data_IF_934378140438
#
_entry.id   IF_934378140438
#
_cell.length_a   1.000
_cell.length_b   1.000
_cell.length_c   1.000
_cell.angle_alpha   90.00
_cell.angle_beta   90.00
_cell.angle_gamma   90.00
#
_symmetry.space_group_name_H-M   'P 1'
#
loop_
_entity.id
_entity.type
_entity.pdbx_description
1 polymer ?
#
# COMPACT_ATOMS: atom_id res chain seq x y z
N UNK A 1 -16.79 32.29 -74.46
CA UNK A 1 -18.00 31.97 -73.01
C UNK A 1 -18.56 30.55 -73.09
N UNK A 2 -17.81 29.30 -73.89
CA UNK A 2 -17.75 28.07 -73.86
C UNK A 2 -16.95 27.34 -73.12
N UNK A 3 -15.68 27.64 -73.49
CA UNK A 3 -14.51 27.11 -73.07
C UNK A 3 -14.40 27.32 -71.20
N UNK A 4 -14.95 27.90 -70.35
CA UNK A 4 -14.90 28.51 -68.99
C UNK A 4 -15.99 27.74 -68.80
N UNK A 5 -17.06 26.95 -69.55
CA UNK A 5 -18.37 26.32 -68.83
C UNK A 5 -17.83 25.07 -68.72
N UNK A 6 -16.78 24.25 -69.44
CA UNK A 6 -16.48 23.12 -69.71
C UNK A 6 -15.68 22.97 -68.86
N UNK A 7 -14.73 23.83 -68.21
CA UNK A 7 -13.84 23.37 -67.33
C UNK A 7 -14.08 23.32 -66.12
N UNK A 8 -15.05 24.52 -65.53
CA UNK A 8 -15.84 24.44 -64.60
C UNK A 8 -16.99 23.26 -64.41
N UNK A 9 -17.46 22.64 -65.37
CA UNK A 9 -18.32 21.36 -65.03
C UNK A 9 -17.17 20.39 -64.80
N UNK A 10 -16.13 20.27 -65.39
CA UNK A 10 -14.68 19.23 -65.00
C UNK A 10 -14.56 19.12 -63.61
N UNK A 11 -14.27 19.97 -63.06
CA UNK A 11 -13.55 20.72 -61.60
C UNK A 11 -14.68 20.26 -60.79
N UNK A 12 -16.08 20.37 -61.12
CA UNK A 12 -17.23 19.99 -60.04
C UNK A 12 -17.46 18.42 -60.09
N UNK A 13 -17.07 18.20 -61.03
CA UNK A 13 -17.11 16.37 -61.76
C UNK A 13 -16.40 15.86 -60.54
N UNK A 14 -14.72 16.28 -60.61
CA UNK A 14 -13.53 15.67 -59.86
C UNK A 14 -14.24 15.53 -58.55
N UNK A 15 -14.37 16.99 -58.03
CA UNK A 15 -14.74 17.46 -56.87
C UNK A 15 -15.76 16.58 -55.98
N UNK A 16 -16.72 15.97 -56.81
CA UNK A 16 -17.47 15.34 -56.85
C UNK A 16 -17.11 14.16 -56.15
N UNK A 17 -16.34 13.33 -57.19
CA UNK A 17 -15.88 11.77 -57.55
C UNK A 17 -15.16 11.37 -56.37
N UNK A 18 -14.49 12.77 -55.71
CA UNK A 18 -13.32 12.22 -54.98
C UNK A 18 -13.81 12.24 -53.24
N UNK A 19 -15.22 12.61 -53.23
CA UNK A 19 -15.88 12.08 -51.66
C UNK A 19 -16.61 11.11 -51.54
N UNK A 20 -16.58 10.24 -51.87
CA UNK A 20 -17.31 8.68 -52.25
C UNK A 20 -16.65 7.84 -52.06
N UNK A 21 -15.65 7.48 -50.82
CA UNK A 21 -15.23 5.96 -50.13
C UNK A 21 -14.07 6.42 -48.88
N UNK A 22 -14.62 6.93 -48.55
CA UNK A 22 -14.02 6.79 -46.56
C UNK A 22 -15.24 6.14 -45.91
N UNK A 23 -15.36 5.10 -45.97
CA UNK A 23 -16.41 4.00 -45.35
C UNK A 23 -15.21 3.73 -44.01
N UNK A 24 -15.41 4.23 -42.93
CA UNK A 24 -14.42 3.80 -41.70
C UNK A 24 -14.65 2.74 -41.50
N UNK A 25 -14.14 1.79 -41.60
CA UNK A 25 -14.24 0.12 -41.20
C UNK A 25 -13.97 0.24 -39.34
N UNK A 26 -15.24 0.88 -39.46
CA UNK A 26 -15.76 0.12 -37.92
C UNK A 26 -15.45 -1.68 -38.07
N UNK A 27 -14.78 -2.13 -37.77
CA UNK A 27 -15.10 -3.58 -36.86
C UNK A 27 -15.62 -3.64 -36.36
N UNK A 28 -17.02 -5.19 -37.45
CA UNK A 28 -18.38 -5.08 -36.81
C UNK A 28 -17.83 -5.71 -35.62
N UNK A 29 -18.43 -5.54 -33.99
CA UNK A 29 -17.99 -6.54 -32.96
C UNK A 29 -18.12 -7.84 -33.36
N UNK A 30 -17.37 -9.01 -33.03
CA UNK A 30 -17.49 -10.28 -33.59
C UNK A 30 -18.33 -11.07 -32.30
N UNK A 31 -19.34 -10.66 -32.54
CA UNK A 31 -20.75 -11.24 -31.92
C UNK A 31 -20.60 -13.31 -32.52
N UNK A 32 -20.62 -13.81 -30.67
CA UNK A 32 -20.61 -15.30 -30.97
C UNK A 32 -21.78 -15.38 -30.31
N UNK A 33 -22.69 -16.26 -30.96
CA UNK A 33 -23.86 -16.84 -30.49
C UNK A 33 -23.35 -17.81 -29.88
N UNK A 34 -24.19 -18.05 -28.46
CA UNK A 34 -23.90 -18.89 -27.83
C UNK A 34 -25.16 -19.89 -27.52
N UNK A 35 -25.00 -20.87 -27.42
CA UNK A 35 -27.05 -21.73 -26.68
C UNK A 35 -26.49 -21.49 -25.42
N UNK A 36 -27.40 -21.47 -24.23
CA UNK A 36 -26.95 -21.36 -22.85
C UNK A 36 -28.33 -22.17 -23.19
N UNK A 37 -28.09 -23.50 -21.69
CA UNK A 37 -29.43 -24.10 -21.23
C UNK A 37 -29.53 -23.65 -19.47
N UNK A 38 -30.79 -23.34 -19.33
CA UNK A 38 -31.56 -23.02 -17.51
C UNK A 38 -31.82 -24.01 -17.26
N UNK A 39 -31.26 -25.30 -16.20
CA UNK A 39 -31.69 -26.06 -15.47
C UNK A 39 -31.89 -25.87 -14.13
N UNK A 40 -32.11 -24.63 -13.36
CA UNK A 40 -32.62 -24.23 -12.16
C UNK A 40 -31.12 -24.64 -11.69
N UNK A 41 -30.30 -24.31 -11.54
CA UNK A 41 -29.26 -24.48 -11.18
C UNK A 41 -29.12 -24.26 -9.25
N UNK A 42 -28.53 -25.19 -8.65
CA UNK A 42 -28.78 -24.74 -7.05
C UNK A 42 -27.09 -24.15 -6.62
N UNK A 43 -26.72 -23.38 -6.04
CA UNK A 43 -25.16 -23.54 -5.05
C UNK A 43 -25.48 -22.78 -3.88
N UNK A 44 -24.68 -23.38 -3.13
CA UNK A 44 -24.28 -23.21 -1.61
C UNK A 44 -23.50 -22.22 -0.87
N UNK A 45 -23.22 -20.96 -0.49
CA UNK A 45 -22.52 -21.26 0.55
C UNK A 45 -22.04 -21.04 1.31
N UNK A 46 -21.50 -21.44 2.44
CA UNK A 46 -21.46 -22.25 4.27
C UNK A 46 -22.62 -22.48 4.24
N UNK A 47 -23.04 -23.51 3.76
CA UNK A 47 -24.01 -24.56 4.02
C UNK A 47 -25.62 -23.90 4.20
N UNK A 48 -25.53 -22.30 2.84
CA UNK A 48 -26.79 -22.17 2.66
C UNK A 48 -26.97 -21.79 1.28
N UNK A 49 -28.53 -22.37 1.04
CA UNK A 49 -28.56 -21.89 -0.76
C UNK A 49 -28.69 -20.48 -0.91
N UNK A 50 -27.87 -20.29 -1.89
CA UNK A 50 -28.23 -18.78 -2.44
C UNK A 50 -29.65 -19.26 -3.76
N UNK A 51 -30.08 -17.67 -3.69
CA UNK A 51 -31.15 -17.39 -4.58
C UNK A 51 -30.56 -16.90 -5.73
N UNK A 52 -30.28 -17.19 -6.95
CA UNK A 52 -29.56 -16.22 -8.29
C UNK A 52 -30.41 -15.21 -8.11
N UNK A 53 -31.54 -15.11 -8.03
CA UNK A 53 -31.92 -13.96 -8.37
C UNK A 53 -32.65 -14.00 -10.15
N UNK A 54 -32.50 -13.16 -11.02
CA UNK A 54 -32.63 -12.69 -12.40
C UNK A 54 -31.47 -12.83 -13.09
N UNK A 55 -30.17 -12.78 -12.52
CA UNK A 55 -28.86 -13.74 -13.36
C UNK A 55 -28.80 -14.75 -12.82
N UNK A 56 -29.47 -15.53 -13.21
CA UNK A 56 -29.44 -17.42 -12.93
C UNK A 56 -27.81 -18.00 -13.91
N UNK A 57 -27.12 -19.01 -13.27
CA UNK A 57 -26.35 -19.70 -13.66
C UNK A 57 -26.63 -20.87 -14.82
N UNK A 58 -26.06 -20.95 -15.85
CA UNK A 58 -26.46 -21.71 -16.99
C UNK A 58 -25.21 -22.12 -17.69
N UNK A 59 -25.58 -22.92 -18.18
CA UNK A 59 -24.78 -24.36 -18.99
C UNK A 59 -24.04 -24.19 -20.19
N UNK A 60 -23.27 -23.85 -21.13
CA UNK A 60 -22.72 -23.56 -22.21
C UNK A 60 -21.73 -24.91 -22.19
N UNK A 61 -22.25 -25.24 -23.05
CA UNK A 61 -20.66 -26.63 -24.16
C UNK A 61 -19.95 -27.38 -22.29
N UNK A 62 -21.32 -27.89 -21.53
CA UNK A 62 -21.18 -28.37 -20.60
C UNK A 62 -19.91 -27.49 -19.71
N UNK A 63 -19.74 -26.58 -19.59
CA UNK A 63 -19.42 -25.37 -18.60
C UNK A 63 -20.28 -24.92 -18.06
N UNK A 64 -20.83 -25.08 -17.22
CA UNK A 64 -21.29 -23.75 -15.52
C UNK A 64 -21.26 -22.46 -15.82
N UNK A 65 -21.35 -21.48 -16.09
CA UNK A 65 -21.46 -20.14 -16.31
C UNK A 65 -21.71 -19.92 -14.68
N UNK A 66 -21.27 -19.42 -14.06
CA UNK A 66 -21.82 -17.74 -12.67
C UNK A 66 -21.32 -16.64 -13.06
N UNK A 67 -22.36 -15.66 -12.46
CA UNK A 67 -22.27 -14.52 -12.52
C UNK A 67 -21.26 -14.20 -11.48
N UNK A 68 -20.05 -13.45 -11.85
CA UNK A 68 -18.80 -13.23 -11.18
C UNK A 68 -19.40 -12.28 -10.00
N UNK A 69 -20.17 -11.66 -10.43
CA UNK A 69 -20.53 -10.32 -9.42
C UNK A 69 -21.51 -10.41 -8.27
N UNK A 70 -22.30 -12.17 -8.39
CA UNK A 70 -23.24 -12.84 -7.48
C UNK A 70 -21.86 -13.15 -6.42
N UNK A 71 -21.15 -14.41 -6.93
CA UNK A 71 -19.68 -14.92 -5.88
C UNK A 71 -19.41 -14.02 -5.50
N UNK A 72 -18.75 -12.71 -5.68
CA UNK A 72 -18.37 -11.39 -5.27
C UNK A 72 -19.40 -10.96 -4.59
N UNK A 73 -20.15 -10.49 -4.48
CA UNK A 73 -21.09 -10.51 -3.30
C UNK A 73 -22.02 -10.98 -2.26
N UNK A 74 -21.24 -12.31 -2.44
CA UNK A 74 -21.08 -13.01 -1.12
C UNK A 74 -20.53 -13.35 -0.55
N UNK A 75 -19.30 -12.98 -0.82
CA UNK A 75 -17.90 -12.69 0.05
C UNK A 75 -17.65 -11.75 0.58
N UNK A 76 -18.33 -10.46 0.17
CA UNK A 76 -18.25 -9.56 0.53
C UNK A 76 -17.44 -8.68 -0.06
N UNK A 77 -17.45 -8.76 -1.40
CA UNK A 77 -16.38 -8.23 -2.25
C UNK A 77 -17.46 -7.36 -3.04
N UNK A 78 -17.48 -5.81 -3.26
CA UNK A 78 -17.49 -4.82 -4.11
C UNK A 78 -17.41 -5.04 -5.57
N UNK A 79 -18.07 -5.63 -6.80
CA UNK A 79 -17.86 -5.79 -8.14
C UNK A 79 -18.37 -5.05 -9.43
N UNK A 80 -16.96 -4.39 -9.95
CA UNK A 80 -17.61 -3.35 -10.92
C UNK A 80 -16.77 -3.40 -12.45
N UNK A 81 -17.90 -3.17 -13.12
CA UNK A 81 -17.49 -3.13 -14.72
C UNK A 81 -17.04 -1.61 -14.94
N UNK A 82 -15.42 -1.61 -15.35
CA UNK A 82 -14.60 -0.68 -16.25
C UNK A 82 -15.16 -1.32 -17.57
N UNK A 83 -16.14 -0.75 -18.69
CA UNK A 83 -16.29 -0.94 -19.82
C UNK A 83 -15.49 -0.23 -20.89
N UNK A 84 -14.36 0.90 -20.47
CA UNK A 84 -13.36 1.34 -21.18
C UNK A 84 -12.50 0.82 -21.57
N UNK A 85 -11.83 -0.19 -20.01
CA UNK A 85 -10.80 -0.80 -20.38
C UNK A 85 -11.20 -2.52 -20.70
N UNK A 86 -12.16 -2.81 -20.44
CA UNK A 86 -12.48 -4.15 -20.48
C UNK A 86 -12.62 -4.98 -19.49
N UNK A 87 -12.92 -4.32 -18.30
CA UNK A 87 -11.92 -4.79 -16.65
C UNK A 87 -13.41 -4.92 -15.81
N UNK A 88 -12.83 -5.94 -15.56
CA UNK A 88 -13.93 -6.36 -14.17
C UNK A 88 -13.19 -6.20 -12.61
N UNK A 89 -13.42 -4.97 -12.10
CA UNK A 89 -12.72 -4.81 -10.68
C UNK A 89 -13.49 -5.51 -9.94
N UNK A 90 -12.62 -6.19 -8.60
CA UNK A 90 -13.51 -6.79 -7.45
C UNK A 90 -12.21 -6.27 -6.24
N UNK A 91 -13.25 -5.65 -5.49
CA UNK A 91 -12.55 -4.71 -4.59
C UNK A 91 -13.05 -5.23 -3.19
N UNK A 92 -12.36 -4.60 -2.10
CA UNK A 92 -13.03 -4.87 -0.79
C UNK A 92 -14.05 -3.71 -0.58
N UNK A 93 -15.41 -4.25 -0.06
CA UNK A 93 -16.05 -3.21 0.45
C UNK A 93 -15.70 -2.71 1.81
N UNK A 94 -15.83 -1.25 2.11
CA UNK A 94 -15.46 -1.11 3.32
C UNK A 94 -16.40 -1.30 4.49
N UNK A 95 -15.92 -1.80 5.26
CA UNK A 95 -16.21 -2.66 6.41
C UNK A 95 -17.01 -1.51 7.27
N UNK A 96 -18.30 -1.36 7.27
CA UNK A 96 -19.01 -0.79 8.15
C UNK A 96 -18.93 -1.03 9.43
N UNK A 97 -18.39 -2.38 10.02
CA UNK A 97 -17.83 -2.76 11.41
C UNK A 97 -16.78 -1.73 11.93
N UNK A 98 -16.19 -1.62 10.58
CA UNK A 98 -14.86 -0.91 11.07
C UNK A 98 -14.76 0.56 11.60
N UNK A 99 -15.95 1.36 10.88
CA UNK A 99 -16.55 2.21 11.13
C UNK A 99 -17.16 2.44 12.09
N UNK A 100 -18.01 1.54 13.09
CA UNK A 100 -18.58 1.22 14.08
C UNK A 100 -17.70 1.53 15.46
N UNK A 101 -16.32 0.43 15.03
CA UNK A 101 -15.31 0.83 16.15
C UNK A 101 -14.81 1.52 15.93
N UNK A 102 -13.98 2.49 15.32
CA UNK A 102 -13.88 3.64 15.10
C UNK A 102 -14.75 4.74 15.92
N UNK A 103 -15.41 4.83 15.74
CA UNK A 103 -16.93 5.53 16.66
C UNK A 103 -17.05 5.51 17.61
N UNK A 104 -16.53 4.21 18.23
CA UNK A 104 -16.77 3.45 19.68
C UNK A 104 -15.39 3.49 20.40
N UNK A 105 -14.50 3.45 19.38
CA UNK A 105 -12.99 4.50 20.23
C UNK A 105 -12.78 5.65 20.05
N UNK A 106 -13.39 5.88 19.54
CA UNK A 106 -13.39 7.49 19.57
C UNK A 106 -14.53 8.57 20.91
N UNK A 107 -15.17 7.44 21.38
CA UNK A 107 -16.39 7.37 22.42
C UNK A 107 -15.40 7.10 23.79
N UNK A 108 -14.85 5.98 23.51
CA UNK A 108 -13.91 5.47 24.89
C UNK A 108 -12.85 6.55 24.69
N UNK A 109 -12.44 6.44 24.05
CA UNK A 109 -11.19 8.15 24.00
C UNK A 109 -11.25 9.16 24.33
N UNK A 110 -12.57 10.07 24.64
CA UNK A 110 -13.54 10.87 25.28
C UNK A 110 -13.73 10.71 26.67
N UNK A 111 -14.27 9.79 26.79
CA UNK A 111 -14.28 8.87 28.30
C UNK A 111 -12.97 9.11 29.48
N UNK A 112 -12.45 8.41 28.13
CA UNK A 112 -10.72 8.46 29.15
C UNK A 112 -9.95 9.81 29.62
N UNK A 113 -10.46 10.61 28.72
CA UNK A 113 -10.16 11.88 29.12
C UNK A 113 -10.89 13.21 29.89
N UNK A 114 -11.91 12.66 30.08
CA UNK A 114 -12.59 13.24 30.84
C UNK A 114 -12.23 12.58 32.56
N UNK A 115 -12.67 11.22 32.87
CA UNK A 115 -11.50 10.27 33.99
C UNK A 115 -10.37 11.14 34.80
N UNK A 116 -9.66 11.13 33.21
CA UNK A 116 -8.41 12.07 33.91
C UNK A 116 -8.02 13.00 34.22
N UNK A 117 -9.25 14.28 33.60
CA UNK A 117 -9.49 14.97 33.72
C UNK A 117 -9.87 15.15 35.46
N UNK A 118 -11.21 14.77 35.35
CA UNK A 118 -11.63 14.29 36.78
C UNK A 118 -10.71 13.65 38.03
N UNK A 119 -9.92 13.15 37.67
CA UNK A 119 -8.89 12.57 38.32
C UNK A 119 -7.49 13.42 39.17
N UNK A 120 -7.37 14.75 37.98
CA UNK A 120 -6.31 15.54 38.32
C UNK A 120 -7.64 16.76 39.36
N UNK A 121 -8.60 16.98 39.30
CA UNK A 121 -9.34 17.76 39.92
C UNK A 121 -9.16 17.14 41.36
N UNK A 122 -9.57 15.54 41.81
CA UNK A 122 -9.47 15.27 42.61
C UNK A 122 -8.08 15.06 43.66
N UNK A 123 -6.83 14.93 42.77
CA UNK A 123 -5.76 15.26 43.49
C UNK A 123 -5.32 16.58 43.64
N UNK A 124 -5.93 17.64 42.93
CA UNK A 124 -5.61 18.84 43.24
C UNK A 124 -6.31 19.91 45.02
N UNK A 125 -6.93 18.76 45.61
CA UNK A 125 -7.31 19.02 46.88
C UNK A 125 -6.62 18.88 48.04
N UNK A 126 -5.05 18.36 47.96
CA UNK A 126 -4.76 18.20 48.93
C UNK A 126 -3.38 19.01 49.13
N UNK A 127 -3.35 20.38 49.09
CA UNK A 127 -2.49 21.59 49.21
C UNK A 127 -1.87 21.17 50.98
N UNK A 128 -0.41 21.46 51.00
CA UNK A 128 0.22 21.55 52.39
C UNK A 128 1.39 22.25 51.39
N UNK A 129 1.57 23.50 51.79
CA UNK A 129 2.68 24.37 51.24
C UNK A 129 3.59 23.94 52.81
N UNK A 130 5.49 23.74 52.95
CA UNK A 130 6.03 24.54 53.36
C UNK A 130 7.53 24.06 53.27
N UNK A 131 8.61 25.06 53.05
CA UNK A 131 9.86 25.27 53.29
C UNK A 131 10.95 24.27 52.07
N UNK A 132 11.52 25.23 51.84
CA UNK A 132 13.18 24.97 50.96
C UNK A 132 13.99 24.17 52.10
N UNK A 133 14.49 22.98 51.30
CA UNK A 133 15.53 22.71 51.63
C UNK A 133 16.71 22.01 50.86
N UNK A 134 17.77 22.08 50.33
CA UNK A 134 18.48 21.10 49.27
C UNK A 134 18.16 19.59 49.51
N UNK A 135 17.39 18.83 48.76
CA UNK A 135 17.84 17.21 48.69
C UNK A 135 16.72 17.28 47.39
N UNK A 136 17.38 16.39 46.75
CA UNK A 136 17.24 15.83 45.33
C UNK A 136 15.65 15.32 45.09
N UNK A 137 14.83 16.37 44.83
CA UNK A 137 13.47 16.40 44.18
C UNK A 137 13.45 14.72 43.44
N UNK A 138 12.07 14.14 44.21
CA UNK A 138 12.21 12.73 43.24
C UNK A 138 10.74 13.18 42.76
N UNK A 139 11.28 13.87 41.17
CA UNK A 139 10.74 14.37 40.01
C UNK A 139 9.59 13.40 39.67
N UNK A 140 8.42 13.81 39.81
CA UNK A 140 7.33 12.60 39.07
C UNK A 140 7.40 12.09 37.64
N UNK A 141 6.84 10.76 37.49
CA UNK A 141 6.92 10.67 36.22
C UNK A 141 6.21 11.28 35.36
N UNK A 142 5.43 11.97 35.68
CA UNK A 142 4.55 13.30 35.19
C UNK A 142 4.86 14.17 34.36
N UNK A 143 5.91 14.48 35.72
CA UNK A 143 6.85 15.99 35.62
C UNK A 143 7.68 15.38 34.18
N UNK A 144 8.40 14.64 34.55
CA UNK A 144 9.23 13.62 33.31
C UNK A 144 8.75 13.35 32.13
N UNK A 145 7.66 12.68 32.44
CA UNK A 145 6.68 12.88 30.70
C UNK A 145 7.06 14.32 30.35
N UNK A 146 6.32 15.20 30.71
CA UNK A 146 6.27 16.55 29.76
C UNK A 146 7.73 16.74 29.72
N UNK A 147 8.72 16.91 30.50
CA UNK A 147 10.33 17.12 29.94
C UNK A 147 10.71 16.51 28.78
N UNK A 148 10.72 15.09 28.77
CA UNK A 148 10.79 14.03 27.46
C UNK A 148 9.73 14.70 26.52
N UNK A 149 8.96 14.73 26.80
CA UNK A 149 7.65 15.32 25.15
C UNK A 149 8.08 16.97 24.86
N UNK A 150 8.88 17.56 25.90
CA UNK A 150 9.42 19.18 25.68
C UNK A 150 10.79 18.69 24.61
N UNK A 151 11.67 18.04 24.81
CA UNK A 151 13.10 17.61 24.84
C UNK A 151 12.80 17.08 23.69
N UNK A 152 12.45 15.77 22.99
CA UNK A 152 11.87 14.72 22.33
C UNK A 152 10.51 14.52 21.88
N UNK A 153 10.23 15.34 21.76
CA UNK A 153 8.89 15.21 20.64
C UNK A 153 8.72 15.68 19.77
N UNK A 154 10.00 15.84 18.93
CA UNK A 154 10.25 16.40 17.33
C UNK A 154 11.55 15.84 17.03
N UNK A 155 11.96 15.01 15.92
CA UNK A 155 13.17 14.62 15.31
C UNK A 155 13.23 14.98 14.06
N UNK A 156 13.90 16.14 13.11
CA UNK A 156 13.99 16.33 12.03
C UNK A 156 12.44 16.88 11.49
N UNK A 157 11.52 17.45 12.17
CA UNK A 157 10.27 17.61 11.64
C UNK A 157 9.08 16.46 11.85
N UNK A 158 9.35 15.78 11.90
CA UNK A 158 8.48 14.35 12.42
C UNK A 158 8.53 14.50 14.32
N UNK A 159 6.79 14.71 14.48
CA UNK A 159 6.36 14.45 15.42
C UNK A 159 6.15 13.58 16.08
N UNK A 160 6.22 13.77 17.47
CA UNK A 160 6.16 12.21 18.81
C UNK A 160 5.22 12.86 19.48
N UNK A 161 4.30 11.94 20.23
CA UNK A 161 3.50 12.10 21.43
C UNK A 161 4.31 10.72 22.43
N UNK A 162 4.90 11.38 23.58
CA UNK A 162 5.49 9.97 24.57
C UNK A 162 5.07 9.82 25.04
N UNK A 163 4.41 8.69 26.17
CA UNK A 163 4.25 8.62 27.54
C UNK A 163 4.77 7.44 28.16
N UNK A 164 4.96 7.79 29.57
CA UNK A 164 5.85 7.19 30.49
C UNK A 164 4.53 6.60 31.31
N UNK A 165 4.89 5.06 31.05
CA UNK A 165 3.87 4.37 32.13
C UNK A 165 4.83 3.77 33.38
N UNK A 166 4.39 3.08 34.63
CA UNK A 166 5.09 2.37 35.22
C UNK A 166 5.23 2.99 36.37
N UNK A 167 6.57 2.70 37.00
CA UNK A 167 7.49 3.33 38.29
C UNK A 167 8.66 3.58 38.54
N UNK A 168 9.65 3.74 39.68
CA UNK A 168 10.99 4.02 39.53
C UNK A 168 11.73 3.06 39.03
N UNK A 169 11.07 1.38 39.14
CA UNK A 169 12.36 -0.01 38.40
C UNK A 169 12.18 -0.08 37.26
N UNK A 170 10.78 -0.03 36.80
CA UNK A 170 10.01 -0.32 35.30
C UNK A 170 9.29 0.63 34.84
N UNK A 171 10.05 1.42 33.63
CA UNK A 171 9.27 2.17 32.51
C UNK A 171 9.38 1.74 31.51
N UNK A 172 7.84 1.35 31.36
CA UNK A 172 7.37 1.53 29.56
C UNK A 172 7.29 2.69 28.69
N UNK A 173 7.94 3.00 27.92
CA UNK A 173 7.85 4.03 26.88
C UNK A 173 7.35 3.88 25.75
N UNK A 174 6.05 4.76 25.63
CA UNK A 174 5.19 4.66 24.15
C UNK A 174 5.50 5.71 23.97
N UNK A 175 6.06 5.61 22.27
CA UNK A 175 6.23 6.55 21.52
C UNK A 175 5.08 6.69 20.17
N UNK A 176 4.34 7.30 20.61
CA UNK A 176 3.35 7.52 18.78
C UNK A 176 3.48 8.18 17.73
N UNK A 177 3.74 8.52 16.73
CA UNK A 177 3.63 9.23 15.25
C UNK A 177 2.67 9.46 14.13
N UNK A 178 2.10 10.12 13.65
CA UNK A 178 1.35 9.90 12.30
C UNK A 178 1.57 9.75 11.23
N UNK A 179 2.03 8.87 10.34
CA UNK A 179 3.14 9.00 9.44
C UNK A 179 2.21 9.47 8.15
N UNK A 180 0.61 9.49 8.01
CA UNK A 180 0.23 9.78 6.99
C UNK A 180 0.47 11.86 7.09
N UNK A 181 0.69 12.54 8.24
CA UNK A 181 1.00 13.55 8.52
C UNK A 181 2.32 13.22 8.07
N UNK A 182 3.31 12.77 8.66
CA UNK A 182 4.64 13.05 8.61
C UNK A 182 5.75 12.10 7.99
N UNK A 183 4.69 11.53 6.51
CA UNK A 183 5.74 10.32 5.82
C UNK A 183 6.86 11.49 5.69
N UNK A 184 6.82 12.77 4.39
CA UNK A 184 8.04 13.20 3.99
C UNK A 184 9.19 13.67 4.54
N UNK A 185 9.05 13.68 6.26
CA UNK A 185 9.47 14.08 6.65
C UNK A 185 10.77 12.27 7.59
N UNK A 186 9.58 11.31 7.58
CA UNK A 186 9.98 10.49 8.24
C UNK A 186 11.01 9.52 7.38
N UNK A 187 10.48 9.42 5.78
CA UNK A 187 11.50 9.07 4.63
C UNK A 187 12.82 9.46 4.15
N UNK A 188 13.51 10.73 5.60
CA UNK A 188 14.43 11.14 5.88
C UNK A 188 15.15 10.55 6.75
N UNK A 189 14.77 10.18 7.85
CA UNK A 189 14.83 9.45 8.85
C UNK A 189 15.74 7.91 8.60
N UNK A 190 16.93 7.66 9.24
CA UNK A 190 17.48 6.45 9.20
C UNK A 190 17.31 5.84 10.38
N UNK A 191 17.57 4.54 10.72
CA UNK A 191 17.60 3.92 11.88
C UNK A 191 18.58 4.42 13.37
N UNK A 192 19.64 4.97 12.73
CA UNK A 192 20.51 5.61 13.74
C UNK A 192 20.19 6.74 14.10
N UNK A 193 19.52 7.37 13.59
CA UNK A 193 18.53 9.03 13.93
C UNK A 193 17.74 8.36 14.67
N UNK A 194 17.08 7.43 14.75
CA UNK A 194 15.89 7.06 15.71
C UNK A 194 16.44 6.46 16.80
N UNK A 195 17.35 5.54 16.53
CA UNK A 195 18.23 4.70 18.06
C UNK A 195 18.61 5.58 18.68
N UNK A 196 19.49 6.95 18.25
CA UNK A 196 20.01 7.87 18.66
C UNK A 196 18.76 8.57 20.01
N UNK A 197 17.66 9.12 19.01
CA UNK A 197 17.05 10.23 19.79
C UNK A 197 16.10 9.28 20.47
N UNK A 198 15.81 7.71 20.70
CA UNK A 198 16.02 7.29 21.63
C UNK A 198 16.75 6.77 22.88
N UNK A 199 17.81 6.89 22.50
CA UNK A 199 19.22 6.44 23.71
C UNK A 199 19.25 8.07 24.46
N UNK A 200 19.23 9.04 23.75
CA UNK A 200 19.03 10.41 24.44
C UNK A 200 17.50 10.60 25.48
N UNK A 201 16.90 10.81 25.03
CA UNK A 201 15.47 10.02 25.38
C UNK A 201 15.12 9.32 26.79
N UNK A 202 16.29 8.10 26.64
CA UNK A 202 16.24 7.17 27.79
C UNK A 202 17.51 7.49 29.22
N UNK A 203 18.65 7.84 28.41
CA UNK A 203 19.71 8.73 29.43
C UNK A 203 18.88 9.55 30.24
N UNK A 204 17.66 10.75 29.74
CA UNK A 204 17.53 11.60 30.81
C UNK A 204 16.32 10.57 31.85
N UNK A 205 16.20 9.42 31.41
CA UNK A 205 14.60 9.12 32.24
C UNK A 205 15.82 8.42 33.16
N UNK A 206 17.14 7.36 33.13
CA UNK A 206 17.71 7.03 34.22
C UNK A 206 18.44 8.30 34.74
N UNK A 207 18.62 9.72 34.20
CA UNK A 207 18.79 10.81 35.07
C UNK A 207 18.11 10.95 36.75
N UNK A 208 16.46 10.72 36.01
CA UNK A 208 15.77 10.81 37.14
C UNK A 208 15.86 9.10 38.13
N UNK A 209 15.61 8.32 37.21
CA UNK A 209 15.35 7.08 37.34
C UNK A 209 16.53 5.95 37.07
N UNK A 210 17.85 6.09 38.11
CA UNK A 210 18.71 5.75 37.97
C UNK A 210 18.63 3.94 37.64
N UNK A 211 17.50 3.40 38.38
CA UNK A 211 17.88 1.79 38.07
C UNK A 211 16.75 1.20 37.60
N UNK A 212 15.56 2.19 36.71
CA UNK A 212 14.81 1.47 36.21
C UNK A 212 15.09 1.16 34.43
N UNK A 213 14.50 -0.48 34.73
CA UNK A 213 14.54 -1.03 34.18
C UNK A 213 13.77 -0.54 32.53
N UNK A 214 13.94 -0.11 31.61
CA UNK A 214 13.01 0.38 30.41
C UNK A 214 12.91 -0.25 29.17
N UNK A 215 11.43 -0.54 28.63
CA UNK A 215 10.94 -1.27 27.70
C UNK A 215 10.15 -0.04 26.56
N UNK A 216 10.34 -0.22 25.42
CA UNK A 216 9.55 0.28 24.87
C UNK A 216 9.07 0.26 23.42
N UNK A 217 7.87 1.09 22.98
CA UNK A 217 7.92 1.01 20.95
C UNK A 217 7.98 2.42 20.48
N UNK A 218 7.32 2.20 19.67
CA UNK A 218 7.34 3.14 18.58
C UNK A 218 6.20 2.61 17.77
N UNK A 219 5.09 3.54 17.55
CA UNK A 219 4.04 3.38 16.82
C UNK A 219 3.55 4.18 15.99
N UNK A 220 3.14 3.87 14.72
CA UNK A 220 2.44 4.51 14.11
C UNK A 220 0.64 4.72 14.24
N UNK A 221 0.21 5.47 14.53
CA UNK A 221 -1.49 5.70 14.79
C UNK A 221 -1.54 5.81 13.45
N UNK A 222 -1.29 6.11 12.24
CA UNK A 222 -2.14 6.25 11.28
C UNK A 222 -2.18 4.79 10.39
N UNK A 223 -1.71 4.00 10.30
CA UNK A 223 -1.35 2.27 9.78
C UNK A 223 -1.82 1.32 10.88
N UNK A 224 -1.67 1.95 12.39
CA UNK A 224 -1.78 1.06 13.35
C UNK A 224 -1.14 0.00 13.87
N UNK A 225 0.25 0.33 13.79
CA UNK A 225 1.50 -0.95 13.26
C UNK A 225 2.80 -0.38 14.27
N UNK A 226 3.30 -1.16 15.08
CA UNK A 226 4.76 -0.95 15.59
C UNK A 226 5.84 -0.72 14.69
N UNK A 227 6.57 0.32 14.54
CA UNK A 227 7.71 0.34 13.66
C UNK A 227 8.74 -0.05 14.68
N UNK A 228 9.13 0.23 15.76
CA UNK A 228 9.99 -0.34 16.51
C UNK A 228 9.91 -0.86 17.94
N UNK A 229 10.33 -1.87 18.62
CA UNK A 229 10.45 -2.04 19.88
C UNK A 229 11.95 -1.84 20.12
N UNK A 230 12.12 -1.57 21.49
CA UNK A 230 13.48 -1.47 22.48
C UNK A 230 13.03 -2.05 23.73
N UNK A 231 14.54 -2.42 24.48
CA UNK A 231 14.57 -2.98 25.85
C UNK A 231 15.99 -2.47 26.24
N UNK A 232 15.94 -2.43 27.70
CA UNK A 232 17.10 -1.99 28.26
C UNK A 232 17.99 -3.21 29.02
N UNK A 233 19.24 -3.18 29.09
CA UNK A 233 19.89 -4.39 29.71
C UNK A 233 19.67 -3.89 31.85
N UNK A 234 20.46 -4.38 32.13
CA UNK A 234 21.04 -4.11 33.30
C UNK A 234 22.41 -2.99 33.45
N UNK A 235 22.68 -2.61 32.52
CA UNK A 235 23.88 -1.85 32.29
C UNK A 235 23.45 -0.99 31.51
N UNK A 236 22.02 -0.51 31.32
CA UNK A 236 21.55 0.52 30.36
C UNK A 236 21.62 0.59 28.72
N UNK A 237 22.45 -0.80 28.27
CA UNK A 237 22.39 -0.96 27.05
C UNK A 237 20.99 -0.78 26.52
N UNK A 238 20.51 -0.46 25.45
CA UNK A 238 19.56 -0.64 24.44
C UNK A 238 19.31 -1.86 23.35
N UNK A 239 18.69 -2.85 23.16
CA UNK A 239 18.64 -3.17 21.90
C UNK A 239 17.28 -2.60 21.52
N UNK A 240 16.94 -2.91 20.17
CA UNK A 240 16.86 -2.62 19.06
C UNK A 240 16.15 -3.67 18.38
N UNK A 241 14.92 -3.80 18.16
CA UNK A 241 14.34 -4.70 17.03
C UNK A 241 12.64 -3.70 16.41
N UNK A 242 12.88 -3.56 15.14
CA UNK A 242 12.63 -3.07 14.28
C UNK A 242 10.90 -4.11 13.80
N UNK A 243 10.58 -3.52 14.09
CA UNK A 243 9.11 -4.73 13.86
C UNK A 243 8.58 -4.65 12.41
N UNK A 244 8.60 -3.51 11.95
CA UNK A 244 8.33 -3.50 10.56
C UNK A 244 9.27 -3.84 9.30
N UNK A 245 9.59 -5.09 9.81
CA UNK A 245 9.51 -5.66 8.11
C UNK A 245 9.04 -5.51 7.11
N UNK A 246 9.69 -5.33 5.75
CA UNK A 246 9.23 -4.89 4.88
C UNK A 246 7.75 -5.40 4.36
N UNK A 247 7.15 -4.70 4.23
CA UNK A 247 4.91 -4.71 3.61
C UNK A 247 5.82 -5.01 2.32
N UNK A 248 5.60 -6.40 2.05
CA UNK A 248 5.45 -7.35 0.30
C UNK A 248 4.09 -6.68 -0.23
N UNK A 249 3.17 -6.76 0.20
CA UNK A 249 1.70 -6.14 -0.09
C UNK A 249 1.56 -5.00 0.20
N UNK A 250 1.86 -3.93 0.61
CA UNK A 250 2.26 -2.78 0.34
C UNK A 250 2.42 -2.55 -0.79
N UNK A 251 3.78 -2.55 -0.87
CA UNK A 251 4.97 -2.75 -2.04
C UNK A 251 4.30 -2.95 -3.55
N UNK A 252 4.00 -4.09 -3.25
CA UNK A 252 3.25 -5.05 -4.34
C UNK A 252 2.16 -3.69 -5.23
N UNK A 253 1.27 -3.51 -4.09
CA UNK A 253 0.31 -2.51 -4.68
C UNK A 253 0.32 -1.28 -5.14
N UNK A 254 2.24 -0.80 -4.14
CA UNK A 254 2.51 0.46 -4.83
C UNK A 254 2.77 0.65 -6.23
N UNK A 255 3.62 -0.54 -6.42
CA UNK A 255 4.45 0.01 -7.37
C UNK A 255 3.33 -1.05 -8.76
N UNK A 256 2.45 -2.10 -8.43
CA UNK A 256 1.47 -2.39 -9.01
C UNK A 256 0.89 -0.70 -10.43
N UNK A 257 0.13 -0.49 -9.43
CA UNK A 257 -0.75 0.58 -9.76
C UNK A 257 0.18 1.94 -10.62
N UNK A 258 1.69 2.02 -9.98
CA UNK A 258 2.64 2.88 -10.55
C UNK A 258 2.94 2.48 -12.22
N UNK A 259 3.16 0.92 -12.13
CA UNK A 259 3.81 0.64 -13.35
C UNK A 259 2.80 -0.47 -14.48
N UNK A 260 1.27 -0.62 -14.01
CA UNK A 260 0.40 -1.40 -14.75
C UNK A 260 0.10 -0.83 -15.78
N UNK A 261 0.41 0.69 -16.35
CA UNK A 261 -0.24 1.36 -17.38
C UNK A 261 1.35 2.19 -18.19
N UNK A 262 2.14 1.34 -17.26
CA UNK A 262 4.05 2.22 -18.07
C UNK A 262 4.01 1.81 -19.51
N UNK A 263 4.01 0.93 -19.85
CA UNK A 263 4.32 0.59 -21.32
C UNK A 263 3.25 0.82 -21.93
N UNK A 264 3.20 1.56 -23.47
CA UNK A 264 1.97 2.12 -24.23
C UNK A 264 1.14 1.40 -24.81
N UNK A 265 0.10 1.35 -24.37
CA UNK A 265 -1.15 0.41 -25.04
C UNK A 265 -0.95 -1.16 -24.25
N UNK A 266 -0.61 -1.10 -23.19
CA UNK A 266 -0.05 -2.81 -23.03
C UNK A 266 -0.42 -2.65 -21.18
N UNK A 267 -1.16 -3.28 -20.93
CA UNK A 267 -1.70 -3.26 -19.12
C UNK A 267 -0.28 -4.28 -18.95
N UNK A 268 -0.30 -4.48 -17.82
CA UNK A 268 0.58 -5.54 -16.84
C UNK A 268 -0.16 -5.60 -15.37
N UNK A 269 0.27 -6.92 -14.72
CA UNK A 269 0.15 -6.77 -13.33
C UNK A 269 1.40 -7.30 -12.52
N UNK A 270 1.59 -6.52 -12.04
CA UNK A 270 2.75 -6.68 -11.13
C UNK A 270 2.66 -7.59 -9.73
N UNK A 271 3.78 -8.62 -9.58
CA UNK A 271 3.28 -9.43 -8.44
C UNK A 271 4.74 -9.19 -7.50
N UNK A 272 4.71 -9.54 -6.47
CA UNK A 272 6.51 -9.30 -5.49
C UNK A 272 6.55 -10.00 -4.45
N UNK A 273 6.81 -11.36 -4.46
CA UNK A 273 7.12 -12.32 -3.25
C UNK A 273 8.80 -12.43 -2.75
N UNK A 274 8.36 -13.04 -1.81
CA UNK A 274 9.76 -13.00 -0.60
C UNK A 274 10.17 -11.68 0.13
N UNK A 275 11.07 -12.10 0.90
CA UNK A 275 11.46 -10.84 2.42
C UNK A 275 12.43 -9.53 2.26
N UNK A 276 12.40 -8.93 3.09
CA UNK A 276 13.30 -8.37 3.54
C UNK A 276 15.15 -8.54 2.94
N UNK A 277 15.42 -10.05 2.37
CA UNK A 277 16.97 -10.62 2.00
C UNK A 277 16.55 -11.20 0.98
N UNK A 278 15.47 -11.09 0.30
CA UNK A 278 15.13 -11.89 -0.87
C UNK A 278 14.34 -11.64 -1.69
N UNK A 279 13.81 -11.03 -2.47
CA UNK A 279 12.86 -10.17 -3.45
C UNK A 279 12.95 -10.54 -5.06
N UNK A 280 11.71 -11.44 -5.39
CA UNK A 280 11.38 -11.31 -6.81
C UNK A 280 10.10 -10.59 -7.26
N UNK A 281 10.22 -10.13 -8.75
CA UNK A 281 9.31 -9.35 -9.07
C UNK A 281 8.83 -9.73 -10.04
N UNK A 282 7.53 -9.93 -10.40
CA UNK A 282 6.81 -10.94 -11.77
C UNK A 282 5.75 -9.39 -12.50
N UNK A 283 6.33 -9.38 -13.55
CA UNK A 283 5.12 -8.36 -14.44
C UNK A 283 4.92 -9.46 -15.50
N UNK A 284 3.12 -9.89 -14.64
CA UNK A 284 2.50 -10.98 -15.83
C UNK A 284 1.68 -9.77 -17.12
N UNK A 285 1.62 -10.52 -17.92
CA UNK A 285 1.53 -9.80 -19.27
C UNK A 285 0.56 -10.85 -20.08
N UNK A 286 -0.41 -10.66 -20.96
CA UNK A 286 -0.96 -11.27 -21.72
C UNK A 286 -0.50 -11.18 -23.27
N UNK A 287 0.56 -11.30 -23.64
CA UNK A 287 1.37 -11.68 -25.02
C UNK A 287 0.21 -11.76 -26.27
N UNK A 288 -0.58 -12.72 -25.99
CA UNK A 288 -1.07 -13.14 -27.37
C UNK A 288 -2.36 -11.45 -27.56
N UNK A 289 -2.42 -11.03 -26.03
CA UNK A 289 -3.40 -10.45 -26.55
C UNK A 289 -2.97 -8.70 -26.95
N UNK A 290 -1.96 -8.67 -26.47
CA UNK A 290 -0.92 -7.08 -26.76
C UNK A 290 0.24 -7.46 -27.68
N UNK A 291 0.41 -8.70 -28.88
CA UNK A 291 1.05 -8.87 -29.51
C UNK A 291 1.76 -8.22 -30.37
N UNK A 292 0.87 -7.15 -30.82
CA UNK A 292 1.22 -6.10 -32.17
C UNK A 292 2.07 -5.32 -31.48
N UNK A 293 1.50 -4.53 -30.16
CA UNK A 293 1.87 -3.56 -29.35
C UNK A 293 3.25 -4.11 -28.50
N UNK A 294 3.53 -5.13 -27.85
CA UNK A 294 4.92 -5.54 -27.76
C UNK A 294 5.18 -6.20 -28.49
N UNK A 295 5.31 -6.36 -29.95
CA UNK A 295 6.40 -6.25 -30.80
C UNK A 295 6.96 -5.10 -31.35
N UNK A 296 5.82 -3.55 -31.03
CA UNK A 296 6.66 -2.12 -31.54
C UNK A 296 7.60 -1.60 -30.40
N UNK A 297 7.79 -2.76 -28.90
CA UNK A 297 8.53 -2.32 -28.02
C UNK A 297 9.62 -3.08 -28.45
N UNK A 298 11.19 -1.64 -27.81
CA UNK A 298 12.29 -2.10 -28.05
C UNK A 298 12.87 -3.01 -26.68
N UNK A 299 13.84 -3.68 -27.12
CA UNK A 299 14.75 -4.42 -25.26
C UNK A 299 14.84 -3.24 -24.63
N UNK A 300 15.22 -1.61 -24.80
CA UNK A 300 15.64 -0.78 -24.02
C UNK A 300 14.79 -0.47 -23.25
N UNK A 301 13.28 -0.35 -23.99
CA UNK A 301 12.08 0.17 -23.49
C UNK A 301 11.39 -1.10 -22.37
N UNK A 302 11.59 -1.98 -22.48
CA UNK A 302 11.38 -3.58 -21.27
C UNK A 302 11.97 -3.24 -20.48
N UNK A 303 13.75 -3.09 -21.13
CA UNK A 303 14.76 -3.24 -19.82
C UNK A 303 14.51 -1.48 -18.63
N UNK A 304 14.36 -0.71 -19.43
CA UNK A 304 14.09 0.83 -18.26
C UNK A 304 13.18 0.51 -17.92
N UNK A 305 11.72 -0.36 -18.33
CA UNK A 305 10.70 -0.59 -16.96
C UNK A 305 11.12 -0.94 -15.99
N UNK A 306 11.65 -2.31 -16.25
CA UNK A 306 12.08 -3.35 -15.10
C UNK A 306 13.24 -2.78 -14.12
N UNK A 307 14.26 -1.97 -14.98
CA UNK A 307 15.07 -1.29 -13.94
C UNK A 307 14.51 -0.03 -12.98
N UNK A 308 13.18 0.50 -13.74
CA UNK A 308 12.84 1.44 -12.60
C UNK A 308 11.95 0.61 -11.58
N UNK A 309 11.41 -0.54 -11.55
CA UNK A 309 10.66 -1.13 -10.54
C UNK A 309 11.61 -2.05 -10.20
N UNK A 310 12.86 -2.12 -10.41
CA UNK A 310 14.07 -2.55 -9.19
C UNK A 310 14.43 -1.72 -8.50
N UNK A 311 14.73 -0.57 -9.25
CA UNK A 311 15.08 0.59 -8.43
C UNK A 311 13.88 1.25 -7.25
N UNK A 312 13.14 0.80 -7.41
CA UNK A 312 11.96 1.43 -6.43
C UNK A 312 11.54 0.52 -5.29
N UNK A 313 12.10 -0.72 -5.40
CA UNK A 313 11.84 -1.78 -4.69
C UNK A 313 13.36 -1.37 -3.70
N UNK A 314 14.91 -1.60 -4.20
CA UNK A 314 15.91 -0.85 -3.71
C UNK A 314 15.71 -0.20 -2.91
N UNK A 315 14.75 1.10 -2.65
CA UNK A 315 14.52 1.60 -1.77
C UNK A 315 13.74 1.28 -0.99
N UNK A 316 12.63 0.22 -1.01
CA UNK A 316 12.05 -0.11 0.55
C UNK A 316 12.74 -1.51 1.52
N UNK A 317 13.59 -2.17 -0.05
CA UNK A 317 14.47 -3.26 0.74
C UNK A 317 16.63 -3.20 0.12
N UNK A 318 16.94 -2.06 1.03
CA UNK A 318 18.07 -1.72 0.68
C UNK A 318 19.32 -2.92 0.65
N UNK A 319 19.19 -3.90 1.10
CA UNK A 319 19.51 -4.96 1.06
C UNK A 319 18.80 -6.56 0.67
N UNK A 320 18.05 -6.42 -0.27
CA UNK A 320 17.31 -7.40 -0.51
C UNK A 320 18.29 -7.92 -1.97
N UNK A 321 18.37 -9.03 -2.08
CA UNK A 321 18.69 -9.54 -3.62
C UNK A 321 17.43 -9.37 -4.17
N UNK A 322 17.26 -9.09 -5.39
CA UNK A 322 16.08 -8.41 -6.51
C UNK A 322 16.24 -9.36 -7.44
N UNK A 323 15.42 -10.37 -7.71
CA UNK A 323 15.30 -10.75 -9.00
C UNK A 323 14.13 -10.29 -10.17
N UNK A 324 13.85 -9.93 -11.34
CA UNK A 324 12.89 -9.23 -12.04
C UNK A 324 12.25 -10.07 -13.45
N UNK A 325 11.47 -10.61 -13.43
CA UNK A 325 10.70 -11.32 -14.68
C UNK A 325 9.75 -10.74 -15.22
N UNK A 326 9.51 -11.06 -16.61
CA UNK A 326 8.16 -11.08 -17.33
C UNK A 326 8.05 -12.46 -17.45
N UNK A 327 6.09 -12.56 -17.48
CA UNK A 327 5.87 -13.47 -17.74
C UNK A 327 4.50 -13.41 -18.64
N UNK A 328 4.86 -14.07 -19.78
CA UNK A 328 3.54 -14.32 -20.72
C UNK A 328 2.35 -15.10 -19.65
N UNK A 329 1.29 -14.84 -19.49
CA UNK A 329 0.39 -15.43 -19.02
C UNK A 329 -0.40 -16.41 -19.71
N UNK A 330 -0.10 -16.29 -21.59
CA UNK A 330 -0.72 -16.62 -22.53
C UNK A 330 0.16 -18.01 -22.53
N UNK A 331 1.08 -17.82 -23.08
CA UNK A 331 1.79 -18.68 -23.19
C UNK A 331 2.89 -19.62 -21.32
N UNK A 332 2.38 -18.95 -20.58
CA UNK A 332 2.79 -19.06 -19.30
C UNK A 332 4.38 -19.70 -19.08
N UNK A 333 5.13 -18.44 -19.74
CA UNK A 333 6.48 -18.64 -20.15
C UNK A 333 6.86 -17.52 -19.44
N UNK A 334 8.47 -17.48 -19.18
CA UNK A 334 8.93 -16.53 -18.82
C UNK A 334 10.01 -16.38 -20.01
N UNK A 335 9.17 -15.23 -20.26
CA UNK A 335 9.67 -13.79 -21.33
C UNK A 335 11.37 -13.03 -21.57
N UNK A 336 11.59 -12.67 -20.02
CA UNK A 336 12.92 -11.93 -20.12
C UNK A 336 12.98 -11.92 -18.77
N UNK A 337 14.30 -11.66 -18.12
CA UNK A 337 14.92 -11.49 -16.71
C UNK A 337 15.41 -10.46 -16.39
N UNK A 338 15.15 -9.48 -15.68
CA UNK A 338 16.06 -8.65 -15.05
C UNK A 338 16.63 -8.97 -13.36
N UNK A 339 18.19 -8.40 -13.64
CA UNK A 339 18.59 -8.27 -12.45
C UNK A 339 19.60 -7.33 -12.31
N UNK A 340 20.24 -6.94 -11.09
CA UNK A 340 22.03 -6.20 -10.94
C UNK A 340 22.96 -7.20 -10.65
N UNK A 341 24.13 -6.91 -10.97
CA UNK A 341 25.32 -7.72 -10.46
C UNK A 341 25.65 -6.90 -9.11
N UNK A 342 26.79 -7.75 -8.28
CA UNK A 342 27.17 -7.07 -7.46
C UNK A 342 27.55 -5.70 -7.68
N UNK A 343 28.61 -5.42 -8.47
CA UNK A 343 28.88 -3.88 -8.63
C UNK A 343 27.78 -3.09 -9.24
N UNK A 344 26.58 -3.30 -9.29
CA UNK A 344 25.54 -2.19 -9.23
C UNK A 344 25.15 -2.25 -11.10
N UNK A 345 26.11 -3.20 -12.21
CA UNK A 345 25.41 -2.82 -13.42
C UNK A 345 24.54 -3.86 -13.71
N UNK A 346 23.10 -3.60 -14.59
CA UNK A 346 22.44 -3.85 -14.69
C UNK A 346 22.68 -5.02 -16.21
N UNK A 347 21.79 -6.20 -15.95
CA UNK A 347 21.86 -7.53 -16.47
C UNK A 347 20.78 -7.86 -16.66
N UNK A 348 20.16 -7.62 -18.27
CA UNK A 348 18.80 -7.59 -19.00
C UNK A 348 18.78 -9.12 -19.95
N UNK A 349 17.98 -9.80 -20.04
CA UNK A 349 17.64 -10.86 -20.88
C UNK A 349 16.49 -11.48 -21.45
N UNK A 350 16.00 -11.16 -22.70
CA UNK A 350 15.01 -10.79 -23.22
C UNK A 350 14.87 -12.92 -24.25
N UNK A 351 13.88 -13.21 -23.76
CA UNK A 351 13.62 -15.00 -24.48
C UNK A 351 12.70 -14.86 -25.36
N UNK A 352 11.78 -14.27 -26.38
CA UNK A 352 10.66 -14.04 -27.04
C UNK A 352 11.37 -13.89 -28.30
#
# INVERSE_FOLDING_TARGET
MIRSKRLFIALVATAIFSLSTATALYASPVVKTIRAQFLGIRFSYNGKIVNPGANEPFIVDQTTYVPIRMVGELVGKNVQWNGENKLILINDTVDQSVVQKDLEIIQLKSEIELLKKQLEQAKTGTKTEDKKDDKKDDKSLKELEKDINDDYGKLKNVVFEITLRGDEREIEVEIETDLYRYQKYWDKLDEKDLEKHIKELCEDIWEVYDKAKITGDLYDVDEREYLLEFTSDSRRRLAFDYVNKLDVSKLEYDLDKKYDTYLPNIFTVLEINGDEKALEFRIHVDYDYFESEWYALSDPQVEAMMSKIYDDIRKSAPDARIEGYIYDTSSRSVIAKYRRTDRGNAVFQAYY
#
